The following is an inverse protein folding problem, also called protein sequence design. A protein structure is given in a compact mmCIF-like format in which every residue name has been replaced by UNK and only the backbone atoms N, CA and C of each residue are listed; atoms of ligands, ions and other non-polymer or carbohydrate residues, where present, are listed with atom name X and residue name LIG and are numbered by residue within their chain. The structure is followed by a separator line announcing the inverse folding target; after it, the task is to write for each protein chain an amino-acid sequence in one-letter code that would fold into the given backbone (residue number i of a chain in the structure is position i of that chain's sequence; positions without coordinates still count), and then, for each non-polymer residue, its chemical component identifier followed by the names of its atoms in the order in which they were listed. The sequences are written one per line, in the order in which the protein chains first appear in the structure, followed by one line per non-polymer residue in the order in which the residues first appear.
data_IF_310544883928
#
_entry.id   IF_310544883928
#
_cell.length_a   1.000
_cell.length_b   1.000
_cell.length_c   1.000
_cell.angle_alpha   90.00
_cell.angle_beta   90.00
_cell.angle_gamma   90.00
#
_symmetry.space_group_name_H-M   'P 1'
#
loop_
_entity.id
_entity.type
_entity.pdbx_description
1 polymer ?
#
# COMPACT_ATOMS: atom_id res chain seq x y z
N UNK A 1 23.05 30.67 -21.87
CA UNK A 1 22.52 29.10 -21.89
C UNK A 1 22.59 29.33 -20.43
N UNK A 2 22.14 29.55 -19.32
CA UNK A 2 22.04 29.28 -17.96
C UNK A 2 21.49 27.72 -17.66
N UNK A 3 21.86 27.71 -16.69
CA UNK A 3 22.32 26.26 -15.65
C UNK A 3 20.94 25.55 -15.83
N UNK A 4 21.15 23.99 -15.39
CA UNK A 4 19.96 23.32 -15.13
C UNK A 4 20.34 22.33 -14.11
N UNK A 5 21.44 22.48 -13.60
CA UNK A 5 21.83 21.36 -12.32
C UNK A 5 20.69 21.66 -11.30
N UNK A 6 19.72 20.78 -11.76
CA UNK A 6 18.64 20.84 -10.37
C UNK A 6 19.14 19.75 -9.37
N UNK A 7 19.21 20.52 -8.70
CA UNK A 7 19.20 19.73 -6.90
C UNK A 7 17.86 18.68 -7.40
N UNK A 8 18.69 17.60 -6.70
CA UNK A 8 17.36 16.09 -6.58
C UNK A 8 16.54 16.88 -5.68
N UNK A 9 14.94 16.34 -6.04
CA UNK A 9 13.70 17.11 -5.34
C UNK A 9 14.23 16.58 -4.23
N UNK A 10 13.09 16.68 -3.06
CA UNK A 10 13.24 15.97 -1.61
C UNK A 10 13.46 14.27 -1.58
N UNK A 11 12.88 14.09 -2.70
CA UNK A 11 12.85 12.35 -2.58
C UNK A 11 14.10 11.80 -3.76
N UNK A 12 15.21 11.07 -3.18
CA UNK A 12 16.16 10.35 -3.75
C UNK A 12 15.73 9.05 -4.79
N UNK A 13 15.26 8.49 -4.01
CA UNK A 13 14.45 6.92 -4.30
C UNK A 13 13.07 6.83 -3.81
N UNK A 14 12.38 5.71 -4.45
CA UNK A 14 10.87 5.19 -3.85
C UNK A 14 10.82 4.12 -4.07
N UNK A 15 10.61 3.38 -2.39
CA UNK A 15 9.65 1.80 -2.39
C UNK A 15 8.01 2.45 -2.18
N UNK A 16 7.58 1.19 -2.56
CA UNK A 16 6.37 0.84 -2.53
C UNK A 16 6.12 -0.39 -2.29
N UNK A 17 5.41 -1.00 -1.41
CA UNK A 17 5.34 -2.34 -0.65
C UNK A 17 3.54 -2.01 -0.76
N UNK A 18 3.52 -3.59 -1.58
CA UNK A 18 2.01 -3.99 -1.36
C UNK A 18 0.84 -2.74 -2.55
N UNK A 19 0.69 -1.89 -2.30
CA UNK A 19 0.14 -0.82 -2.81
C UNK A 19 0.80 -0.11 -4.18
N UNK A 20 0.03 -0.20 -5.23
CA UNK A 20 0.40 0.35 -6.47
C UNK A 20 0.25 1.60 -6.64
N UNK A 21 0.80 2.37 -7.93
CA UNK A 21 0.99 4.11 -8.29
C UNK A 21 -1.01 4.04 -8.04
N UNK A 22 -1.16 5.15 -7.22
CA UNK A 22 -2.69 5.05 -7.44
C UNK A 22 -3.75 5.83 -8.21
N UNK A 23 -3.01 6.03 -9.51
CA UNK A 23 -3.84 6.21 -11.17
C UNK A 23 -4.33 4.75 -11.76
N UNK A 24 -3.22 3.83 -11.87
CA UNK A 24 -4.29 2.58 -12.14
C UNK A 24 -4.92 1.86 -11.05
N UNK A 25 -4.36 2.41 -10.00
CA UNK A 25 -5.16 1.62 -9.00
C UNK A 25 -6.97 2.12 -8.92
N UNK A 26 -6.92 3.70 -8.81
CA UNK A 26 -7.88 4.35 -9.00
C UNK A 26 -8.93 3.88 -10.48
N UNK A 27 -8.08 3.92 -11.32
CA UNK A 27 -8.75 3.05 -12.66
C UNK A 27 -9.26 1.32 -12.64
N UNK A 28 -8.53 0.41 -12.00
CA UNK A 28 -8.99 -0.57 -11.79
C UNK A 28 -10.06 -0.47 -10.37
N UNK A 29 -9.75 -0.01 -9.66
CA UNK A 29 -11.11 0.21 -8.96
C UNK A 29 -12.32 0.51 -9.11
N UNK A 30 -12.37 1.36 -11.06
CA UNK A 30 -13.40 2.03 -11.69
C UNK A 30 -14.63 0.76 -12.72
N UNK A 31 -13.23 0.33 -13.04
CA UNK A 31 -13.30 -0.64 -14.87
C UNK A 31 -12.63 -1.84 -14.38
N UNK A 32 -11.68 -2.75 -13.22
CA UNK A 32 -11.69 -3.97 -13.39
C UNK A 32 -12.88 -4.79 -12.18
N UNK A 33 -13.11 -5.46 -12.62
CA UNK A 33 -14.26 -6.38 -11.24
C UNK A 33 -13.50 -7.03 -10.30
N UNK A 34 -12.47 -7.72 -10.53
CA UNK A 34 -11.70 -8.48 -9.44
C UNK A 34 -11.51 -7.24 -8.04
N UNK A 35 -10.80 -6.07 -8.70
CA UNK A 35 -10.16 -4.81 -7.71
C UNK A 35 -11.31 -3.97 -7.41
N UNK A 36 -12.60 -4.54 -7.95
CA UNK A 36 -13.83 -3.83 -7.27
C UNK A 36 -14.49 -4.60 -5.79
N UNK A 37 -14.23 -5.80 -6.50
CA UNK A 37 -14.26 -6.92 -5.16
C UNK A 37 -13.44 -6.35 -4.15
N UNK A 38 -11.87 -6.80 -4.19
CA UNK A 38 -11.23 -6.63 -3.26
C UNK A 38 -11.03 -5.19 -2.44
N UNK A 39 -11.85 -4.34 -3.50
CA UNK A 39 -11.93 -2.92 -2.66
C UNK A 39 -13.58 -2.78 -1.77
N UNK A 40 -14.30 -3.45 -2.04
CA UNK A 40 -15.58 -3.36 -1.21
C UNK A 40 -14.84 -3.04 0.18
N UNK A 41 -14.54 -3.32 0.88
CA UNK A 41 -13.71 -2.78 2.14
C UNK A 41 -14.17 -1.07 2.50
N UNK A 42 -13.42 -0.71 1.20
CA UNK A 42 -13.37 1.12 1.79
C UNK A 42 -14.66 1.68 1.60
N UNK A 43 -15.87 0.84 1.35
CA UNK A 43 -17.05 1.40 1.49
C UNK A 43 -17.61 1.25 2.71
N UNK A 44 -17.03 -0.07 3.61
CA UNK A 44 -17.58 -0.26 5.06
C UNK A 44 -16.68 0.84 5.43
N UNK A 45 -15.19 1.27 5.19
CA UNK A 45 -14.40 2.08 6.36
C UNK A 45 -14.87 3.47 6.12
N UNK A 46 -15.32 3.96 5.22
CA UNK A 46 -16.29 5.40 4.63
C UNK A 46 -17.16 5.56 5.69
N UNK A 47 -17.75 4.65 6.30
CA UNK A 47 -19.08 4.64 6.89
C UNK A 47 -18.66 5.38 8.18
N UNK A 48 -19.62 6.42 8.85
CA UNK A 48 -19.58 6.85 10.19
C UNK A 48 -19.46 5.74 11.49
N UNK A 49 -20.06 4.50 10.64
CA UNK A 49 -20.22 3.53 12.08
C UNK A 49 -18.99 2.37 11.77
N UNK A 50 -18.16 2.82 11.29
CA UNK A 50 -16.99 2.07 10.48
C UNK A 50 -16.05 1.43 11.76
N UNK A 51 -15.66 2.73 12.78
CA UNK A 51 -14.80 2.63 13.90
C UNK A 51 -15.47 1.74 15.00
N UNK A 52 -16.68 2.02 15.54
CA UNK A 52 -17.47 1.20 16.55
C UNK A 52 -17.59 -0.56 16.04
N UNK A 53 -18.20 -0.81 14.86
CA UNK A 53 -18.22 -1.79 14.53
C UNK A 53 -16.92 -2.52 14.38
N UNK A 54 -15.64 -1.74 14.27
CA UNK A 54 -13.83 -2.53 14.35
C UNK A 54 -13.59 -2.53 15.79
N UNK A 55 -14.14 -2.00 16.27
CA UNK A 55 -13.50 -2.04 18.16
C UNK A 55 -14.81 -3.21 18.92
N UNK A 56 -15.50 -3.03 18.33
CA UNK A 56 -16.50 -4.03 19.04
C UNK A 56 -16.07 -5.54 19.42
N UNK A 57 -16.71 -6.28 20.26
CA UNK A 57 -16.41 -7.69 20.91
C UNK A 57 -14.55 -7.32 21.12
N UNK A 58 -14.44 -6.41 21.58
CA UNK A 58 -12.82 -6.50 21.65
C UNK A 58 -11.78 -6.65 20.27
N UNK A 59 -12.50 -5.10 19.76
CA UNK A 59 -11.94 -5.65 18.62
C UNK A 59 -11.73 -6.51 17.82
N UNK A 60 -12.56 -7.35 17.39
CA UNK A 60 -12.71 -8.86 17.00
C UNK A 60 -12.62 -8.69 15.03
N UNK A 61 -13.26 -8.04 14.86
CA UNK A 61 -13.01 -7.70 13.33
C UNK A 61 -12.27 -6.80 12.86
N UNK A 62 -11.19 -6.09 13.75
CA UNK A 62 -10.07 -5.40 13.36
C UNK A 62 -9.11 -6.55 13.30
N UNK A 63 -8.92 -7.32 14.42
CA UNK A 63 -8.08 -8.51 14.38
C UNK A 63 -8.03 -9.35 13.00
N UNK A 64 -9.64 -9.72 12.73
CA UNK A 64 -9.61 -10.47 11.52
C UNK A 64 -8.58 -10.12 10.20
N UNK A 65 -8.54 -8.80 10.28
CA UNK A 65 -7.98 -8.04 8.58
C UNK A 65 -6.43 -9.01 8.99
N UNK A 66 -5.97 -9.06 10.17
CA UNK A 66 -4.76 -9.38 9.98
C UNK A 66 -4.30 -10.90 9.57
N UNK A 67 -5.71 -11.81 9.52
CA UNK A 67 -5.69 -12.51 9.40
C UNK A 67 -4.99 -13.80 10.22
N UNK A 68 -4.56 -14.79 9.46
CA UNK A 68 -3.38 -16.04 9.97
C UNK A 68 -1.95 -15.24 9.76
N UNK A 69 -1.59 -14.40 8.97
CA UNK A 69 -0.53 -13.71 8.38
C UNK A 69 0.78 -13.21 9.05
N UNK A 70 -0.27 -12.27 10.32
CA UNK A 70 0.71 -12.02 11.10
C UNK A 70 0.52 -12.58 12.16
N UNK A 71 2.02 -12.65 13.10
CA UNK A 71 2.01 -13.13 14.48
C UNK A 71 0.98 -12.65 15.69
N UNK A 72 -0.02 -12.88 16.50
CA UNK A 72 -0.66 -12.50 17.26
C UNK A 72 -0.30 -11.75 18.30
N UNK A 73 1.25 -11.31 18.80
CA UNK A 73 1.40 -10.22 19.81
C UNK A 73 1.64 -9.23 18.90
N UNK A 74 2.20 -9.33 17.52
CA UNK A 74 2.31 -8.18 16.59
C UNK A 74 0.74 -7.56 16.47
N UNK A 75 -0.13 -8.58 16.18
CA UNK A 75 -1.43 -8.01 16.24
C UNK A 75 -2.09 -7.01 17.25
N UNK A 76 -1.57 -7.81 18.66
CA UNK A 76 -1.55 -7.16 19.60
C UNK A 76 -1.68 -5.86 20.17
N UNK A 77 -0.15 -5.35 19.63
CA UNK A 77 0.63 -4.61 19.28
C UNK A 77 -0.07 -3.19 18.78
N UNK A 78 -0.57 -3.83 17.40
CA UNK A 78 -1.29 -2.78 16.31
C UNK A 78 -2.84 -2.27 16.93
N UNK A 79 -3.14 -3.44 17.07
CA UNK A 79 -4.85 -3.49 17.70
C UNK A 79 -4.90 -2.43 19.53
N UNK A 80 -4.30 -2.89 19.92
CA UNK A 80 -3.93 -1.41 21.08
C UNK A 80 -3.55 -0.04 20.51
N UNK A 81 -2.92 -0.08 19.86
CA UNK A 81 -2.26 1.54 19.60
C UNK A 81 -3.25 1.81 18.33
N UNK A 82 -4.25 1.07 17.69
CA UNK A 82 -5.53 1.73 17.23
C UNK A 82 -6.87 1.46 18.16
N UNK A 83 -6.46 1.31 18.93
CA UNK A 83 -7.86 1.21 19.95
C UNK A 83 -7.47 2.68 20.51
N UNK A 84 -5.88 2.84 20.51
CA UNK A 84 -5.61 4.59 21.29
C UNK A 84 -7.25 5.50 21.03
N UNK A 85 -7.75 6.45 22.12
CA UNK A 85 -8.71 7.24 21.79
C UNK A 85 -8.26 8.47 20.26
N UNK A 86 -8.92 8.08 19.16
CA UNK A 86 -9.34 9.25 18.11
C UNK A 86 -7.83 8.57 16.53
N UNK A 87 -7.56 7.37 16.87
CA UNK A 87 -6.27 6.68 16.44
C UNK A 87 -7.00 5.45 15.09
N UNK A 88 -8.19 4.92 15.14
CA UNK A 88 -8.64 4.33 14.28
C UNK A 88 -9.44 5.46 13.29
N UNK A 89 -10.17 6.45 14.18
CA UNK A 89 -10.95 7.15 13.20
C UNK A 89 -10.08 8.29 12.57
N UNK A 90 -8.71 8.01 12.53
CA UNK A 90 -7.59 8.70 12.38
C UNK A 90 -7.59 8.14 10.75
N UNK A 91 -7.07 6.88 10.81
CA UNK A 91 -7.07 5.79 10.23
C UNK A 91 -7.56 5.74 8.90
N UNK A 92 -9.07 5.46 9.46
CA UNK A 92 -10.28 5.38 8.75
C UNK A 92 -10.60 6.89 7.59
N UNK A 93 -10.11 7.67 8.15
CA UNK A 93 -10.17 9.26 7.16
C UNK A 93 -9.59 9.24 6.82
N UNK A 94 -8.07 8.26 5.90
CA UNK A 94 -7.75 8.40 4.44
C UNK A 94 -8.92 7.47 4.01
N UNK A 95 -9.32 6.63 3.82
CA UNK A 95 -10.50 6.20 3.34
C UNK A 95 -11.70 6.92 2.85
N UNK A 96 -12.12 7.80 3.85
CA UNK A 96 -13.38 8.67 3.85
C UNK A 96 -12.67 10.24 2.80
N UNK A 97 -11.29 10.15 2.95
CA UNK A 97 -10.22 11.61 2.27
C UNK A 97 -10.19 10.98 0.54
N UNK A 98 -10.15 10.01 0.51
CA UNK A 98 -9.61 9.20 -1.12
C UNK A 98 -10.45 9.55 -1.51
N UNK A 99 -10.30 10.15 -2.88
CA UNK A 99 -10.80 10.14 -3.76
C UNK A 99 -10.04 9.93 -4.91
N UNK A 100 -10.50 9.04 -5.67
CA UNK A 100 -9.58 8.35 -7.15
C UNK A 100 -9.90 9.43 -8.00
N UNK A 101 -9.86 11.03 -8.11
CA UNK A 101 -10.18 12.12 -8.94
C UNK A 101 -8.89 12.17 -9.63
N UNK A 102 -8.76 12.56 -10.97
CA UNK A 102 -7.92 13.19 -11.50
C UNK A 102 -6.19 11.97 -11.27
N UNK A 103 -5.57 12.48 -12.13
CA UNK A 103 -4.47 11.71 -12.45
C UNK A 103 -3.16 12.42 -11.42
N UNK A 104 -2.57 11.80 -10.43
CA UNK A 104 -1.86 12.33 -9.46
C UNK A 104 -0.11 12.80 -9.87
N UNK A 105 -0.14 12.24 -11.46
CA UNK A 105 1.30 12.46 -11.95
C UNK A 105 2.11 11.58 -12.03
N UNK A 106 3.47 11.23 -12.77
CA UNK A 106 4.28 10.24 -13.10
C UNK A 106 5.12 10.29 -12.15
N UNK A 107 5.80 9.04 -11.53
CA UNK A 107 7.36 8.71 -10.94
C UNK A 107 8.35 9.14 -11.61
N UNK A 108 9.35 10.36 -10.85
CA UNK A 108 10.44 10.39 -11.65
C UNK A 108 11.48 9.65 -11.35
N UNK A 109 11.66 9.73 -10.00
CA UNK A 109 12.95 8.80 -9.45
C UNK A 109 12.73 7.48 -9.57
N UNK A 110 14.17 6.98 -9.32
CA UNK A 110 14.23 5.40 -9.21
C UNK A 110 13.08 4.93 -8.21
N UNK A 111 12.27 4.23 -8.80
CA UNK A 111 10.98 3.13 -7.87
C UNK A 111 11.57 1.59 -7.85
N UNK A 112 11.41 1.24 -6.56
CA UNK A 112 11.00 -0.12 -6.47
C UNK A 112 9.45 -0.74 -6.23
N UNK A 113 9.18 -1.03 -6.45
CA UNK A 113 7.54 -1.84 -6.49
C UNK A 113 7.72 -3.20 -6.13
N UNK A 114 6.76 -3.79 -4.47
CA UNK A 114 6.83 -5.07 -4.27
C UNK A 114 5.76 -5.42 -3.96
N UNK A 115 5.18 -6.51 -5.01
CA UNK A 115 3.72 -6.89 -4.51
C UNK A 115 3.69 -7.93 -4.53
N UNK A 116 2.69 -8.79 -4.29
CA UNK A 116 2.39 -10.03 -3.83
C UNK A 116 1.17 -10.59 -4.25
N UNK A 117 0.92 -12.03 -4.65
CA UNK A 117 -0.08 -12.80 -5.70
C UNK A 117 -1.03 -12.82 -4.64
N UNK A 118 -1.36 -12.88 -3.20
CA UNK A 118 -2.44 -13.56 -2.15
C UNK A 118 -2.95 -12.16 -1.74
N UNK A 119 -2.87 -10.97 -2.39
CA UNK A 119 -2.69 -9.91 -1.65
C UNK A 119 -4.21 -9.80 -1.79
N UNK A 120 -5.00 -9.83 -0.58
CA UNK A 120 -6.48 -9.70 -0.99
C UNK A 120 -7.01 -8.17 -1.29
N UNK A 121 -6.58 -6.72 -0.96
CA UNK A 121 -6.53 -5.77 -1.72
C UNK A 121 -6.33 -5.12 -2.76
N UNK A 122 -5.27 -5.54 -3.51
CA UNK A 122 -5.08 -4.87 -4.62
C UNK A 122 -4.86 -6.37 -5.21
N UNK A 123 -5.20 -6.22 -6.62
CA UNK A 123 -5.35 -7.55 -7.55
C UNK A 123 -4.23 -6.76 -8.98
N UNK A 124 -3.78 -7.42 -9.32
CA UNK A 124 -2.58 -7.65 -10.81
C UNK A 124 -2.80 -6.48 -11.60
N UNK A 125 -4.53 -6.44 -12.23
CA UNK A 125 -4.17 -5.41 -13.18
C UNK A 125 -3.92 -3.91 -12.49
N UNK A 126 -3.50 -3.13 -11.34
CA UNK A 126 -3.10 -1.84 -10.79
C UNK A 126 -1.78 -2.87 -10.89
N UNK A 127 -1.39 -3.52 -9.73
CA UNK A 127 -0.19 -3.73 -9.68
C UNK A 127 0.74 -3.76 -10.97
N UNK A 128 0.42 -4.23 -12.66
CA UNK A 128 1.29 -4.56 -13.21
C UNK A 128 1.02 -2.63 -14.37
N UNK A 129 0.09 -2.29 -14.12
CA UNK A 129 -0.36 -1.30 -14.78
C UNK A 129 0.90 -0.02 -14.00
N UNK A 130 0.94 -0.44 -13.08
CA UNK A 130 2.24 0.87 -12.26
C UNK A 130 3.08 1.18 -12.93
N UNK A 131 4.05 0.38 -13.62
CA UNK A 131 5.20 0.44 -14.32
C UNK A 131 5.05 2.14 -15.78
N UNK A 132 3.95 1.77 -16.37
CA UNK A 132 3.20 2.91 -16.71
C UNK A 132 3.08 4.41 -16.32
N UNK A 133 3.22 4.54 -15.41
CA UNK A 133 3.21 5.51 -14.36
C UNK A 133 4.29 6.28 -13.77
N UNK A 134 5.87 5.68 -13.89
CA UNK A 134 7.13 5.49 -13.41
C UNK A 134 7.56 5.88 -14.85
N UNK A 135 8.41 6.98 -14.88
CA UNK A 135 9.02 7.21 -15.41
C UNK A 135 10.94 7.29 -15.47
N UNK A 136 11.14 7.41 -13.79
CA UNK A 136 12.31 6.67 -13.48
C UNK A 136 12.93 5.45 -14.06
N UNK A 137 13.51 5.03 -13.22
CA UNK A 137 14.15 3.38 -13.17
C UNK A 137 12.99 2.74 -12.34
N UNK A 138 12.75 2.01 -13.43
CA UNK A 138 11.92 0.99 -12.39
C UNK A 138 11.66 -0.48 -12.26
N UNK A 139 11.61 -1.04 -11.07
CA UNK A 139 12.30 -2.52 -10.79
C UNK A 139 11.10 -2.96 -10.48
N UNK A 140 10.52 -4.02 -10.43
CA UNK A 140 8.84 -4.65 -10.19
C UNK A 140 9.59 -6.25 -9.64
N UNK A 141 8.92 -6.54 -8.19
CA UNK A 141 9.71 -7.41 -7.55
C UNK A 141 8.14 -8.09 -7.18
N UNK A 142 8.02 -9.31 -7.18
CA UNK A 142 6.51 -10.28 -6.95
C UNK A 142 6.93 -11.14 -5.73
N UNK A 143 6.15 -11.44 -5.81
CA UNK A 143 6.29 -12.47 -4.44
C UNK A 143 4.69 -13.38 -4.81
N UNK A 144 5.46 -14.39 -4.71
CA UNK A 144 4.52 -15.95 -4.65
C UNK A 144 3.77 -16.28 -3.46
N UNK A 145 2.74 -16.56 -3.29
CA UNK A 145 2.08 -17.16 -1.87
C UNK A 145 2.41 -16.17 -0.89
N UNK A 146 2.57 -14.70 -0.85
CA UNK A 146 2.66 -13.54 0.37
C UNK A 146 1.45 -13.14 -0.09
N UNK A 147 0.58 -12.49 1.09
CA UNK A 147 -0.46 -12.27 1.36
C UNK A 147 -0.08 -11.04 1.03
N UNK A 148 -0.90 -9.66 1.46
CA UNK A 148 -0.66 -7.83 1.64
C UNK A 148 0.33 -7.83 2.74
N UNK A 149 0.56 -8.51 3.77
CA UNK A 149 1.40 -8.56 5.09
C UNK A 149 2.96 -8.53 4.42
N UNK A 150 3.17 -8.30 2.96
CA UNK A 150 4.32 -8.58 3.25
C UNK A 150 5.65 -7.87 3.92
N UNK A 151 5.81 -7.60 4.73
CA UNK A 151 6.75 -7.18 6.12
C UNK A 151 6.65 -8.18 7.38
N UNK A 152 5.54 -8.65 7.18
CA UNK A 152 5.19 -9.45 8.47
C UNK A 152 5.53 -10.86 7.59
N UNK A 153 5.55 -11.15 6.49
CA UNK A 153 5.65 -12.91 6.13
C UNK A 153 6.83 -13.17 5.07
N UNK A 154 7.56 -11.74 4.73
CA UNK A 154 8.86 -12.06 3.44
C UNK A 154 10.05 -10.90 4.18
N UNK A 155 10.03 -10.80 5.38
CA UNK A 155 10.70 -9.52 5.65
C UNK A 155 12.15 -9.90 5.06
N UNK A 156 12.44 -10.57 5.11
CA UNK A 156 14.42 -11.25 4.56
C UNK A 156 14.02 -10.68 2.94
N UNK A 157 12.94 -11.05 2.28
CA UNK A 157 13.00 -10.92 0.83
C UNK A 157 12.70 -9.02 0.77
N UNK A 158 12.02 -8.75 1.36
CA UNK A 158 11.72 -7.13 1.22
C UNK A 158 12.74 -6.53 1.60
N UNK A 159 13.76 -7.09 2.47
CA UNK A 159 14.96 -5.91 3.01
C UNK A 159 16.14 -6.44 1.83
N UNK A 160 16.36 -7.63 1.23
CA UNK A 160 17.30 -7.72 0.46
C UNK A 160 17.02 -6.85 -0.21
N UNK A 161 15.42 -6.91 -0.82
CA UNK A 161 15.03 -5.68 -2.49
C UNK A 161 14.83 -4.42 -2.08
N UNK A 162 15.21 -4.05 -1.23
CA UNK A 162 15.50 -2.39 -0.44
C UNK A 162 16.71 -2.07 -0.66
N UNK A 163 17.68 -3.14 -0.23
CA UNK A 163 19.03 -2.87 0.52
C UNK A 163 19.67 -2.66 -1.38
N UNK A 164 19.72 -3.37 -2.02
CA UNK A 164 19.72 -3.70 -3.74
C UNK A 164 19.32 -2.45 -4.23
N UNK A 165 18.10 -1.83 -4.25
CA UNK A 165 17.55 -0.64 -4.84
C UNK A 165 18.41 0.37 -3.98
N UNK A 166 18.55 0.46 -2.52
CA UNK A 166 19.48 1.60 -2.25
C UNK A 166 21.09 1.83 -3.06
N UNK A 167 21.39 0.40 -2.70
CA UNK A 167 22.96 0.03 -3.47
C UNK A 167 23.06 0.74 -4.76
N UNK A 168 22.03 0.61 -5.72
CA UNK A 168 22.05 0.70 -6.89
C UNK A 168 21.93 2.36 -7.23
N UNK A 169 21.19 3.25 -6.09
CA UNK A 169 20.93 4.21 -5.80
C UNK A 169 21.78 5.39 -5.26
N UNK A 170 22.71 5.17 -5.04
CA UNK A 170 23.77 5.87 -4.15
C UNK A 170 24.25 7.34 -4.59
N UNK A 171 24.24 7.67 -5.67
CA UNK A 171 24.79 8.57 -6.06
C UNK A 171 23.78 10.02 -6.02
#
# INVERSE_FOLDING_TARGET
MGDGGGAPGPVRTLTAVSIPHLDPFGQAVREDEDQQQRSAYMQVFRGSGAERALLEDNARKLRQIYGNFVPQHHVDDYVQRLTEPGALTAALNWYRATRFNGPIGKVEVPTLYVWSTEDVAVGSTAALATEHHVTGPYRFEMLEDVSHWIPEQAPEALNRFILEHLLAHQD
#
